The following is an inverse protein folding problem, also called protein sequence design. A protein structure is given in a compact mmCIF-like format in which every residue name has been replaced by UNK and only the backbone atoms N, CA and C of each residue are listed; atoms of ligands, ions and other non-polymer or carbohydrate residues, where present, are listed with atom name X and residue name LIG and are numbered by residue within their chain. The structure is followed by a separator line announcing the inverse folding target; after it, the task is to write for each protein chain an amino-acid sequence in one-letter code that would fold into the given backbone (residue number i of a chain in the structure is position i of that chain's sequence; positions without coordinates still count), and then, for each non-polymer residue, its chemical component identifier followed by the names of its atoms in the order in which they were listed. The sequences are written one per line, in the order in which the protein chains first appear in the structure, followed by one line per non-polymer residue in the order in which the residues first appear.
data_IF_540138784202
#
_entry.id   IF_540138784202
#
_cell.length_a   1.000
_cell.length_b   1.000
_cell.length_c   1.000
_cell.angle_alpha   90.00
_cell.angle_beta   90.00
_cell.angle_gamma   90.00
#
_symmetry.space_group_name_H-M   'P 1'
#
loop_
_entity.id
_entity.type
_entity.pdbx_description
1 polymer ?
#
# COMPACT_ATOMS: atom_id res chain seq x y z
N UNK A 1 41.34 3.07 18.24
CA UNK A 1 41.71 1.92 18.34
C UNK A 1 40.47 1.41 16.83
N UNK A 2 41.20 0.21 16.34
CA UNK A 2 40.49 -0.53 15.13
C UNK A 2 38.89 -0.21 15.30
N UNK A 3 38.04 -0.48 14.40
CA UNK A 3 36.88 -0.27 13.84
C UNK A 3 36.69 -2.08 14.16
N UNK A 4 35.41 -2.16 15.27
CA UNK A 4 34.88 -3.25 15.76
C UNK A 4 33.73 -3.73 14.96
N UNK A 5 33.65 -4.70 13.90
CA UNK A 5 32.34 -5.31 13.21
C UNK A 5 32.07 -6.48 14.14
N UNK A 6 30.58 -6.64 14.36
CA UNK A 6 30.66 -7.24 15.57
C UNK A 6 28.76 -7.78 15.16
N UNK A 7 28.55 -7.19 14.28
CA UNK A 7 27.38 -7.57 12.96
C UNK A 7 27.14 -9.27 12.94
N UNK A 8 27.41 -10.09 13.40
CA UNK A 8 27.35 -11.84 13.21
C UNK A 8 25.49 -11.65 13.17
N UNK A 9 25.01 -11.61 11.93
CA UNK A 9 23.58 -11.58 11.69
C UNK A 9 23.07 -12.87 11.54
N UNK A 10 23.90 -14.36 10.50
CA UNK A 10 23.81 -15.51 10.53
C UNK A 10 23.10 -15.98 11.42
N UNK A 11 21.61 -16.69 10.77
CA UNK A 11 20.70 -17.38 11.05
C UNK A 11 19.73 -16.78 12.34
N UNK A 12 19.75 -15.54 12.31
CA UNK A 12 18.81 -14.66 13.15
C UNK A 12 17.78 -14.25 12.49
N UNK A 13 16.43 -14.44 13.35
CA UNK A 13 15.51 -13.51 12.50
C UNK A 13 15.53 -12.60 12.99
N UNK A 14 14.61 -11.84 12.06
CA UNK A 14 14.42 -10.01 12.29
C UNK A 14 12.37 -9.89 12.17
N UNK A 15 11.98 -8.98 12.53
CA UNK A 15 10.82 -8.71 12.36
C UNK A 15 11.05 -6.94 11.89
N UNK A 16 10.17 -6.81 11.44
CA UNK A 16 9.84 -5.17 10.61
C UNK A 16 8.33 -4.54 11.17
N UNK A 17 8.27 -4.00 11.73
CA UNK A 17 6.82 -3.36 11.71
C UNK A 17 6.75 -1.99 11.74
N UNK A 18 6.11 -1.18 11.10
CA UNK A 18 6.21 0.22 10.69
C UNK A 18 4.67 0.28 10.32
N UNK A 19 4.31 1.82 9.61
CA UNK A 19 3.58 2.63 8.72
C UNK A 19 4.16 3.40 7.84
N UNK A 20 2.84 3.26 6.64
CA UNK A 20 3.05 3.68 5.74
C UNK A 20 2.13 5.29 5.28
N UNK A 21 2.91 5.59 4.19
CA UNK A 21 1.96 7.02 3.93
C UNK A 21 1.79 6.41 2.11
N UNK A 22 0.63 6.18 1.36
CA UNK A 22 0.54 6.23 -0.34
C UNK A 22 -0.03 7.52 -0.85
N UNK A 23 0.56 7.29 -2.07
CA UNK A 23 0.36 8.28 -3.17
C UNK A 23 0.10 7.53 -4.20
N UNK A 24 -0.94 7.52 -4.93
CA UNK A 24 -1.40 7.03 -6.24
C UNK A 24 -1.45 7.40 -7.45
N UNK A 25 -0.86 7.23 -8.27
CA UNK A 25 -1.33 8.28 -10.15
C UNK A 25 -2.68 7.76 -10.38
N UNK A 26 -3.09 8.63 -11.15
CA UNK A 26 -4.73 8.59 -11.72
C UNK A 26 -4.68 6.98 -12.69
N UNK A 27 -5.63 6.78 -12.32
CA UNK A 27 -6.18 5.34 -13.12
C UNK A 27 -7.87 5.28 -13.88
N UNK A 28 -7.59 4.37 -14.75
CA UNK A 28 -8.98 4.05 -15.55
C UNK A 28 -9.60 2.96 -14.74
N UNK A 29 -10.78 3.14 -14.10
CA UNK A 29 -11.54 2.08 -13.48
C UNK A 29 -12.85 1.54 -14.37
N UNK A 30 -12.92 0.67 -14.98
CA UNK A 30 -13.55 0.20 -15.31
C UNK A 30 -15.61 -0.91 -14.24
N UNK A 31 -16.34 -0.35 -14.13
CA UNK A 31 -17.42 -1.52 -13.47
C UNK A 31 -18.28 -1.65 -14.42
N UNK A 32 -19.03 -3.18 -14.24
CA UNK A 32 -19.00 -4.39 -14.86
C UNK A 32 -20.08 -5.02 -13.71
N UNK A 33 -21.41 -5.36 -14.43
CA UNK A 33 -22.28 -5.71 -14.03
C UNK A 33 -23.99 -5.60 -14.59
N UNK A 34 -24.63 -6.49 -14.11
CA UNK A 34 -26.15 -6.51 -14.35
C UNK A 34 -26.68 -4.85 -14.79
N UNK A 35 -26.76 -4.37 -15.79
CA UNK A 35 -27.35 -3.55 -16.25
C UNK A 35 -26.24 -2.17 -16.20
N UNK A 36 -25.41 -2.69 -16.30
CA UNK A 36 -24.14 -1.57 -16.32
C UNK A 36 -22.71 -1.88 -16.79
N UNK A 37 -21.95 -1.41 -17.87
CA UNK A 37 -20.70 -1.57 -18.14
C UNK A 37 -19.96 0.05 -18.39
N UNK A 38 -19.32 0.57 -17.49
CA UNK A 38 -18.74 1.83 -18.07
C UNK A 38 -17.35 2.10 -17.27
N UNK A 39 -16.53 2.70 -17.96
CA UNK A 39 -14.90 3.24 -17.94
C UNK A 39 -15.54 4.57 -17.54
N UNK A 40 -14.75 5.02 -15.79
CA UNK A 40 -14.10 6.38 -15.61
C UNK A 40 -12.71 6.42 -15.40
N UNK A 41 -12.37 7.33 -16.51
CA UNK A 41 -10.74 7.89 -16.40
C UNK A 41 -10.27 8.89 -15.88
N UNK A 42 -9.12 8.94 -15.72
CA UNK A 42 -7.93 9.63 -14.97
C UNK A 42 -8.63 9.65 -13.75
N UNK A 43 -8.80 8.60 -12.86
CA UNK A 43 -9.48 8.88 -11.86
C UNK A 43 -8.04 9.02 -10.45
N UNK A 44 -8.58 10.31 -9.52
CA UNK A 44 -7.54 10.48 -8.67
C UNK A 44 -8.01 10.17 -7.59
N UNK A 45 -7.16 9.36 -7.05
CA UNK A 45 -7.24 8.56 -5.77
C UNK A 45 -6.30 9.11 -3.91
N UNK A 46 -6.65 9.49 -2.82
CA UNK A 46 -5.80 9.41 -1.80
C UNK A 46 -5.80 8.49 -0.75
N UNK A 47 -4.89 8.54 -0.08
CA UNK A 47 -4.69 7.72 1.13
C UNK A 47 -5.35 8.35 1.84
N UNK A 48 -5.88 7.61 3.07
CA UNK A 48 -6.61 7.64 4.40
C UNK A 48 -6.19 7.16 5.49
N UNK A 49 -5.28 7.96 5.93
CA UNK A 49 -4.19 7.53 7.18
C UNK A 49 -5.27 8.17 8.44
N UNK A 50 -5.07 6.95 9.12
CA UNK A 50 -6.18 7.27 10.53
C UNK A 50 -5.15 8.78 11.41
N UNK A 51 -4.13 9.24 10.73
CA UNK A 51 -2.99 9.82 11.98
C UNK A 51 -2.42 9.56 13.13
N UNK A 52 -1.69 9.97 14.32
CA UNK A 52 -1.40 8.95 15.08
C UNK A 52 -1.84 8.40 16.13
N UNK A 53 -1.87 7.60 16.42
CA UNK A 53 -3.15 6.79 17.08
C UNK A 53 -2.45 5.74 17.72
N UNK A 54 -2.91 5.34 19.14
CA UNK A 54 -1.85 4.17 19.42
C UNK A 54 -2.35 2.81 18.81
N UNK A 55 -3.50 2.79 18.18
CA UNK A 55 -3.53 1.53 17.33
C UNK A 55 -2.03 1.01 16.15
N UNK A 56 -1.74 2.00 16.07
CA UNK A 56 -0.18 1.70 14.80
C UNK A 56 0.40 0.65 15.91
N UNK A 57 0.40 0.22 17.59
CA UNK A 57 1.31 -0.31 17.98
C UNK A 57 0.60 -1.53 18.59
N UNK A 58 -0.79 -1.60 18.66
CA UNK A 58 -1.71 -3.13 19.22
C UNK A 58 -1.51 -4.08 18.01
N UNK A 59 -1.44 -5.09 17.84
CA UNK A 59 -1.18 -5.94 17.37
C UNK A 59 -2.48 -6.63 17.06
N UNK A 60 -3.65 -6.71 17.67
CA UNK A 60 -5.20 -7.01 17.19
C UNK A 60 -6.17 -5.91 16.62
N UNK A 61 -5.56 -4.87 16.06
CA UNK A 61 -5.99 -3.60 15.43
C UNK A 61 -5.12 -3.49 13.77
N UNK A 62 -4.23 -4.52 13.32
CA UNK A 62 -3.18 -4.22 12.25
C UNK A 62 -4.19 -3.86 11.29
N UNK A 63 -5.48 -4.02 11.15
CA UNK A 63 -6.25 -3.44 10.00
C UNK A 63 -6.73 -2.54 9.94
N UNK A 64 -6.51 -1.73 10.94
CA UNK A 64 -7.24 0.06 11.42
C UNK A 64 -5.92 1.21 10.86
N UNK A 65 -4.82 0.62 11.22
CA UNK A 65 -3.68 1.51 10.62
C UNK A 65 -3.45 1.54 9.45
N UNK A 66 -2.59 2.22 8.95
CA UNK A 66 -1.59 1.42 7.52
C UNK A 66 -0.30 1.15 8.55
N UNK A 67 -0.07 -0.51 8.28
CA UNK A 67 1.02 -0.89 8.73
C UNK A 67 1.42 -1.70 8.12
N UNK A 68 2.77 -2.07 8.05
CA UNK A 68 3.72 -3.28 7.69
C UNK A 68 4.35 -4.02 8.60
N UNK A 69 4.26 -5.02 8.36
CA UNK A 69 4.46 -6.32 8.89
C UNK A 69 5.45 -7.33 8.22
N UNK A 70 6.60 -7.14 8.38
CA UNK A 70 7.50 -8.17 7.81
C UNK A 70 8.39 -9.16 8.69
N UNK A 71 8.48 -10.65 8.58
CA UNK A 71 9.00 -11.42 8.94
C UNK A 71 10.27 -11.50 8.23
N UNK A 72 11.51 -11.94 9.03
CA UNK A 72 12.75 -12.24 7.61
C UNK A 72 13.78 -12.96 8.35
N UNK A 73 14.84 -13.80 7.73
CA UNK A 73 15.79 -14.33 8.17
C UNK A 73 16.64 -14.17 7.20
N UNK A 74 17.95 -14.15 8.00
CA UNK A 74 19.24 -14.03 7.69
C UNK A 74 20.10 -14.92 7.52
N UNK A 75 20.39 -15.43 6.01
CA UNK A 75 20.91 -16.32 5.01
C UNK A 75 22.23 -16.33 5.69
N UNK A 76 23.30 -15.14 5.36
CA UNK A 76 24.07 -14.74 6.07
C UNK A 76 24.37 -13.50 6.52
N UNK A 77 25.75 -13.18 7.36
CA UNK A 77 25.73 -11.55 7.56
C UNK A 77 25.24 -10.61 6.64
N UNK A 78 24.93 -10.85 5.55
CA UNK A 78 25.15 -9.81 4.35
C UNK A 78 23.62 -9.94 3.42
N UNK A 79 22.75 -11.49 3.98
CA UNK A 79 21.67 -11.72 2.83
C UNK A 79 20.61 -11.88 3.25
N UNK A 80 19.47 -11.55 3.32
CA UNK A 80 18.01 -11.67 3.85
C UNK A 80 17.00 -12.48 3.02
N UNK A 81 16.01 -12.93 3.58
CA UNK A 81 14.78 -13.21 2.97
C UNK A 81 14.03 -13.24 3.70
N UNK A 82 12.55 -12.05 3.52
CA UNK A 82 11.82 -11.62 4.67
C UNK A 82 10.02 -12.37 3.66
N UNK A 83 9.21 -12.16 4.69
CA UNK A 83 8.01 -11.87 3.92
C UNK A 83 7.09 -11.04 4.94
N UNK A 84 5.95 -10.23 4.09
CA UNK A 84 5.03 -9.38 5.07
C UNK A 84 4.19 -8.77 4.28
N UNK A 85 3.69 -8.08 4.94
CA UNK A 85 2.26 -7.85 4.69
C UNK A 85 1.87 -6.30 4.93
N UNK A 86 1.89 -5.88 3.50
CA UNK A 86 1.61 -4.00 3.99
C UNK A 86 0.27 -3.82 3.38
N UNK A 87 -0.26 -2.78 4.35
CA UNK A 87 -1.61 -2.76 4.36
C UNK A 87 -1.86 -1.01 4.47
N UNK A 88 -2.28 -1.04 2.76
CA UNK A 88 -2.46 0.62 1.92
C UNK A 88 -3.69 0.67 2.17
N UNK A 89 -4.44 2.31 1.93
CA UNK A 89 -5.65 2.24 1.78
C UNK A 89 -5.60 3.40 0.32
N UNK A 90 -6.61 3.29 -0.25
CA UNK A 90 -7.23 3.62 -1.14
C UNK A 90 -8.38 4.28 -1.59
N UNK A 91 -8.65 5.46 -1.42
CA UNK A 91 -9.75 6.15 -1.28
C UNK A 91 -10.16 7.20 -2.99
N UNK A 92 -11.33 6.74 -3.48
CA UNK A 92 -11.62 7.47 -4.92
C UNK A 92 -11.76 8.69 -3.80
N UNK A 93 -11.51 9.60 -4.89
CA UNK A 93 -11.71 11.31 -4.45
C UNK A 93 -13.28 11.64 -4.65
N UNK A 94 -14.31 11.74 -4.25
CA UNK A 94 -15.58 12.70 -4.06
C UNK A 94 -15.45 13.87 -4.77
N UNK A 95 -16.49 14.22 -5.87
CA UNK A 95 -16.50 15.70 -6.28
C UNK A 95 -15.55 15.68 -7.56
N UNK A 96 -14.68 15.13 -8.09
CA UNK A 96 -13.87 15.44 -9.37
C UNK A 96 -14.98 15.10 -10.19
N UNK A 97 -14.48 15.61 -11.30
CA UNK A 97 -14.86 15.33 -12.65
C UNK A 97 -14.13 14.45 -13.80
N UNK A 98 -14.47 13.07 -14.38
CA UNK A 98 -14.32 12.63 -14.74
C UNK A 98 -14.60 12.32 -16.73
N UNK A 99 -14.15 11.48 -17.19
CA UNK A 99 -14.20 11.18 -18.41
C UNK A 99 -14.74 9.77 -18.31
N UNK A 100 -16.29 9.59 -18.98
CA UNK A 100 -16.98 8.32 -18.60
C UNK A 100 -16.68 7.86 -20.04
N UNK A 101 -17.73 6.39 -20.30
CA UNK A 101 -17.74 6.03 -21.53
C UNK A 101 -18.26 4.63 -20.99
N UNK A 102 -19.27 3.94 -21.94
CA UNK A 102 -20.37 3.14 -21.58
C UNK A 102 -21.90 3.33 -21.46
N UNK A 103 -22.15 2.51 -20.36
CA UNK A 103 -23.71 2.56 -20.22
C UNK A 103 -24.16 2.08 -18.90
N UNK A 104 -25.40 2.95 -18.76
CA UNK A 104 -25.83 2.24 -17.35
C UNK A 104 -27.24 2.16 -17.49
N UNK A 105 -28.02 1.31 -17.53
CA UNK A 105 -29.07 0.92 -17.35
C UNK A 105 -29.99 0.25 -16.46
N UNK A 106 -31.64 0.45 -16.09
CA UNK A 106 -32.00 -0.29 -15.29
C UNK A 106 -32.01 0.12 -13.97
N UNK A 107 -31.36 0.96 -13.71
CA UNK A 107 -31.19 1.11 -12.42
C UNK A 107 -31.91 1.69 -11.27
N UNK A 108 -33.06 2.42 -12.19
CA UNK A 108 -34.16 3.72 -11.80
C UNK A 108 -33.98 4.62 -10.88
N UNK A 109 -32.33 5.51 -11.83
CA UNK A 109 -31.85 7.03 -11.17
C UNK A 109 -31.72 7.45 -12.36
N UNK A 110 -31.87 8.74 -12.46
CA UNK A 110 -31.05 9.68 -13.34
C UNK A 110 -29.80 9.74 -13.63
N UNK A 111 -29.38 8.32 -13.53
CA UNK A 111 -27.90 8.02 -14.02
C UNK A 111 -27.99 6.84 -15.15
N UNK A 112 -29.14 6.37 -15.69
CA UNK A 112 -29.65 5.81 -16.81
C UNK A 112 -29.16 6.45 -17.48
N UNK A 113 -28.21 5.71 -18.60
CA UNK A 113 -27.44 6.58 -20.26
C UNK A 113 -26.63 5.90 -20.78
N UNK A 114 -26.21 5.86 -21.86
CA UNK A 114 -24.96 5.66 -22.85
C UNK A 114 -24.10 6.66 -22.65
N UNK A 115 -22.98 6.76 -22.43
CA UNK A 115 -21.70 7.95 -22.04
C UNK A 115 -21.23 7.29 -23.50
N UNK A 116 -20.49 8.70 -23.88
CA UNK A 116 -19.39 8.35 -25.15
C UNK A 116 -18.20 9.66 -24.45
N UNK A 117 -17.67 8.94 -23.42
CA UNK A 117 -16.32 10.01 -23.34
C UNK A 117 -16.80 11.73 -22.84
N UNK A 118 -18.23 11.57 -21.89
CA UNK A 118 -18.20 12.60 -21.45
C UNK A 118 -18.05 13.34 -20.05
N UNK A 119 -18.05 13.88 -19.55
CA UNK A 119 -17.41 14.86 -18.11
C UNK A 119 -18.69 13.85 -17.40
N UNK A 120 -18.33 13.89 -16.27
CA UNK A 120 -19.72 12.94 -15.12
C UNK A 120 -18.68 13.38 -14.18
N UNK A 121 -19.47 14.08 -13.04
CA UNK A 121 -19.00 14.45 -11.72
C UNK A 121 -19.53 13.13 -10.61
N UNK A 122 -18.30 12.77 -9.92
CA UNK A 122 -18.50 11.25 -9.08
C UNK A 122 -18.97 11.67 -7.79
N UNK A 123 -20.74 12.01 -7.86
CA UNK A 123 -21.14 11.64 -6.41
C UNK A 123 -20.63 11.12 -5.75
N UNK A 124 -21.08 11.23 -4.04
CA UNK A 124 -21.53 9.97 -3.50
C UNK A 124 -22.93 9.54 -3.67
N UNK A 125 -23.94 9.91 -4.60
CA UNK A 125 -24.84 9.52 -4.54
C UNK A 125 -24.64 8.50 -6.03
N UNK A 126 -23.84 8.71 -6.54
CA UNK A 126 -23.50 8.12 -7.94
C UNK A 126 -22.26 6.97 -7.62
N UNK A 127 -21.40 7.03 -7.61
CA UNK A 127 -20.33 6.33 -7.24
C UNK A 127 -19.36 6.47 -6.25
N UNK A 128 -19.07 5.33 -4.83
CA UNK A 128 -18.13 5.48 -4.14
C UNK A 128 -17.16 4.41 -4.45
N UNK A 129 -15.73 4.52 -4.20
CA UNK A 129 -15.18 3.49 -4.63
C UNK A 129 -13.72 3.62 -3.74
N UNK A 130 -13.84 2.52 -2.40
CA UNK A 130 -12.73 2.44 -1.60
C UNK A 130 -12.25 0.99 -1.59
N UNK A 131 -10.79 1.00 -1.21
CA UNK A 131 -9.90 -0.14 -0.35
C UNK A 131 -9.92 0.29 0.89
N UNK A 132 -10.37 0.64 2.05
CA UNK A 132 -9.77 1.15 3.15
C UNK A 132 -9.70 -0.21 4.02
N UNK A 133 -10.60 -1.30 4.32
CA UNK A 133 -10.77 -1.94 4.59
C UNK A 133 -9.63 -3.20 4.76
N UNK A 134 -8.99 -2.77 3.71
CA UNK A 134 -7.36 -3.41 3.52
C UNK A 134 -7.04 -3.34 1.39
N UNK A 135 -5.85 -2.82 1.18
CA UNK A 135 -5.29 -2.87 -0.08
C UNK A 135 -4.22 -3.22 0.45
N UNK A 136 -3.90 -4.93 0.51
CA UNK A 136 -3.09 -5.53 1.22
C UNK A 136 -1.99 -5.79 0.31
N UNK A 137 -0.78 -5.42 0.69
CA UNK A 137 0.45 -6.21 -0.73
C UNK A 137 0.92 -7.45 0.12
N UNK A 138 1.04 -8.08 -0.09
CA UNK A 138 1.88 -9.73 0.36
C UNK A 138 3.04 -9.79 -0.52
N UNK A 139 4.17 -9.73 0.48
CA UNK A 139 5.32 -9.64 -0.35
C UNK A 139 6.65 -10.48 0.49
N UNK A 140 7.07 -11.53 -0.91
CA UNK A 140 8.73 -11.98 -0.11
C UNK A 140 9.34 -11.43 -0.77
N UNK A 141 10.39 -10.97 -0.25
CA UNK A 141 11.57 -10.05 -0.45
C UNK A 141 13.20 -10.56 0.04
N UNK A 142 14.00 -10.70 -0.82
CA UNK A 142 15.50 -10.77 -0.76
C UNK A 142 16.24 -9.44 -0.75
N UNK A 143 16.95 -9.57 0.54
CA UNK A 143 17.77 -7.92 0.51
C UNK A 143 19.26 -8.57 0.64
N UNK A 144 20.11 -7.35 0.47
CA UNK A 144 21.58 -7.06 0.74
C UNK A 144 21.53 -6.43 2.22
N UNK A 145 22.77 -6.21 3.16
CA UNK A 145 22.69 -5.70 4.23
C UNK A 145 24.10 -4.68 4.46
N UNK A 146 24.68 -3.83 3.11
CA UNK A 146 25.82 -4.10 4.32
C UNK A 146 26.29 -2.61 5.22
N UNK A 147 26.80 -2.56 5.79
CA UNK A 147 27.71 -1.83 7.44
C UNK A 147 28.10 -0.84 6.81
N UNK A 148 27.55 0.33 7.22
CA UNK A 148 27.89 1.83 6.44
C UNK A 148 28.48 2.26 7.79
N UNK A 149 28.35 1.83 8.77
CA UNK A 149 28.62 2.30 10.22
C UNK A 149 30.21 3.44 9.88
N UNK A 150 30.80 2.98 9.59
CA UNK A 150 32.29 3.76 9.35
C UNK A 150 32.39 5.01 8.49
N UNK A 151 30.95 5.25 8.07
CA UNK A 151 30.75 6.46 6.81
C UNK A 151 30.54 7.59 8.17
N UNK A 152 29.85 7.50 9.00
CA UNK A 152 29.57 8.16 10.13
C UNK A 152 30.45 8.00 10.97
N UNK A 153 31.57 7.40 11.38
CA UNK A 153 32.20 7.78 12.28
C UNK A 153 32.12 6.80 13.34
N UNK A 154 31.85 5.85 13.37
CA UNK A 154 31.23 4.62 14.28
C UNK A 154 32.13 3.86 14.18
N UNK A 155 33.06 3.55 15.76
CA UNK A 155 33.75 2.71 15.62
C UNK A 155 33.61 1.49 16.40
N UNK A 156 32.45 1.64 17.15
CA UNK A 156 31.78 0.25 18.11
C UNK A 156 30.20 0.37 17.34
N UNK A 157 30.32 -0.84 16.90
CA UNK A 157 29.06 -1.63 16.17
C UNK A 157 28.24 -2.22 16.82
N UNK A 158 28.55 -2.87 18.34
CA UNK A 158 28.06 -3.06 19.29
C UNK A 158 27.00 -2.29 20.03
N UNK A 159 26.45 -1.23 20.06
CA UNK A 159 25.72 0.37 20.41
C UNK A 159 25.18 1.08 19.48
N UNK A 160 25.45 0.88 18.23
CA UNK A 160 25.10 1.69 17.09
C UNK A 160 25.89 0.97 15.75
N UNK A 161 24.40 0.96 14.88
CA UNK A 161 25.18 0.15 14.07
C UNK A 161 24.01 0.87 12.67
N UNK A 162 25.07 1.19 11.87
CA UNK A 162 24.19 2.50 10.52
C UNK A 162 24.52 1.50 9.41
N UNK A 163 23.33 0.39 8.70
CA UNK A 163 23.55 -0.23 7.65
C UNK A 163 22.42 0.41 6.25
N UNK A 164 23.01 0.39 5.03
CA UNK A 164 22.56 -0.08 3.39
C UNK A 164 22.01 -1.03 3.66
N UNK A 165 20.51 -1.17 3.39
CA UNK A 165 19.64 -2.24 2.96
C UNK A 165 19.12 -1.93 1.22
N UNK A 166 19.58 -2.82 0.52
CA UNK A 166 18.81 -2.85 -0.88
C UNK A 166 18.70 -4.28 -0.82
N UNK A 167 17.08 -4.37 -1.76
CA UNK A 167 16.23 -5.54 -1.47
C UNK A 167 15.51 -5.31 -3.04
N UNK A 168 15.07 -6.93 -3.44
CA UNK A 168 13.97 -6.53 -4.48
C UNK A 168 13.08 -7.87 -3.98
N UNK A 169 12.07 -7.19 -4.17
CA UNK A 169 10.51 -8.18 -3.68
C UNK A 169 9.70 -8.57 -4.63
N UNK A 170 8.76 -9.68 -4.76
CA UNK A 170 7.54 -10.26 -5.87
C UNK A 170 6.20 -9.95 -4.75
N UNK A 171 5.60 -9.79 -5.10
CA UNK A 171 4.25 -9.87 -3.91
C UNK A 171 2.71 -9.75 -5.14
N UNK A 172 1.73 -9.92 -4.82
CA UNK A 172 0.70 -9.75 -4.96
C UNK A 172 -0.37 -8.87 -3.93
N UNK A 173 -1.20 -8.27 -4.85
CA UNK A 173 -2.06 -7.02 -3.80
C UNK A 173 -3.24 -8.52 -3.63
N UNK A 174 -3.87 -7.80 -2.86
CA UNK A 174 -4.99 -8.26 -2.09
C UNK A 174 -6.38 -6.81 -1.66
N UNK A 175 -6.95 -6.49 -2.63
CA UNK A 175 -7.60 -5.22 -2.28
C UNK A 175 -9.43 -6.07 -2.01
N UNK A 176 -9.46 -5.52 -0.49
CA UNK A 176 -10.97 -5.30 -0.21
C UNK A 176 -11.40 -4.36 -0.30
N UNK A 177 -12.55 -4.26 -1.66
CA UNK A 177 -13.23 -3.71 -1.48
C UNK A 177 -14.49 -3.17 -1.10
N UNK A 178 -14.87 -1.80 -1.35
CA UNK A 178 -15.81 -1.22 -0.07
C UNK A 178 -16.20 -0.84 -2.21
N UNK A 179 -17.89 -0.69 -2.90
CA UNK A 179 -18.18 0.10 -3.81
C UNK A 179 -19.80 0.21 -3.58
N UNK A 180 -19.84 1.35 -3.33
CA UNK A 180 -21.24 1.94 -3.91
C UNK A 180 -21.93 2.75 -4.99
N UNK A 181 -22.66 1.94 -5.83
CA UNK A 181 -23.21 2.53 -7.16
C UNK A 181 -24.59 2.58 -6.97
N UNK A 182 -25.14 3.61 -7.31
CA UNK A 182 -26.37 4.20 -7.13
C UNK A 182 -27.53 3.64 -6.37
#
# INVERSE_FOLDING_TARGET
APARYTAHNKGKFFFFWGGNRDYYTNSDITFSGNGYNFTIKDVEAVDKPKGWHIDYINPLRMTIPQTNFHIGYYLNDHYTISAGVDHMKYVMKNGQTVKMSGYINGSGTSHDGIYNNVDKVLTEDFLTFEHTDGLNYVVVEGARIDDISRLFGIRNTDILQVNLTEGIGFGAVYPKSNTKLM
#
